data_IF_018748255852
#
_entry.id   IF_018748255852
#
_cell.length_a   1.000
_cell.length_b   1.000
_cell.length_c   1.000
_cell.angle_alpha   90.00
_cell.angle_beta   90.00
_cell.angle_gamma   90.00
#
_symmetry.space_group_name_H-M   'P 1'
#
loop_
_entity.id
_entity.type
_entity.pdbx_description
1 polymer ?
#
# COMPACT_ATOMS: atom_id res chain seq x y z
N UNK A 1 19.81 8.59 62.60
CA UNK A 1 20.55 8.61 60.94
C UNK A 1 19.34 8.40 59.76
N UNK A 2 19.30 9.68 59.36
CA UNK A 2 18.73 10.24 57.67
C UNK A 2 19.50 9.82 56.82
N UNK A 3 19.13 9.10 55.88
CA UNK A 3 19.59 9.14 54.74
C UNK A 3 19.38 7.29 53.60
N UNK A 4 18.27 7.17 53.38
CA UNK A 4 18.14 6.23 52.32
C UNK A 4 17.02 6.17 51.55
N UNK A 5 15.86 7.80 51.43
CA UNK A 5 14.82 8.03 50.42
C UNK A 5 15.68 8.34 49.29
N UNK A 6 16.26 7.64 48.18
CA UNK A 6 16.58 7.65 46.92
C UNK A 6 17.17 6.76 46.09
N UNK A 7 16.52 6.03 46.16
CA UNK A 7 17.18 4.71 45.10
C UNK A 7 15.77 4.18 44.21
N UNK A 8 15.50 4.32 42.82
CA UNK A 8 15.23 3.24 42.42
C UNK A 8 13.44 2.87 41.74
N UNK A 9 13.26 4.59 41.70
CA UNK A 9 12.38 4.78 40.80
C UNK A 9 12.65 5.16 39.55
N UNK A 10 12.82 4.25 38.67
CA UNK A 10 12.98 3.79 36.83
C UNK A 10 13.03 2.41 36.60
N UNK A 11 11.77 1.70 36.53
CA UNK A 11 11.77 0.33 35.73
C UNK A 11 10.35 -0.30 35.28
N UNK A 12 9.63 0.55 34.93
CA UNK A 12 8.86 -0.11 34.02
C UNK A 12 8.83 1.24 32.60
N UNK A 13 9.37 0.69 31.89
CA UNK A 13 9.55 1.10 30.28
C UNK A 13 10.11 -0.02 29.30
N UNK A 14 9.73 -1.13 29.61
CA UNK A 14 10.64 -2.61 28.85
C UNK A 14 8.95 -3.23 27.60
N UNK A 15 7.61 -2.80 27.81
CA UNK A 15 6.78 -3.45 27.26
C UNK A 15 6.40 -2.96 25.91
N UNK A 16 7.12 -3.10 25.06
CA UNK A 16 6.90 -2.51 23.57
C UNK A 16 7.66 -2.66 22.78
N UNK A 17 8.33 -3.70 22.48
CA UNK A 17 9.22 -4.07 21.43
C UNK A 17 9.02 -5.92 21.08
N UNK A 18 8.09 -6.43 21.29
CA UNK A 18 7.33 -7.96 21.16
C UNK A 18 6.51 -8.09 19.99
N UNK A 19 6.24 -7.08 18.99
CA UNK A 19 5.63 -7.23 17.95
C UNK A 19 5.79 -6.94 16.76
N UNK A 20 7.43 -7.30 16.08
CA UNK A 20 8.06 -7.73 14.78
C UNK A 20 7.87 -8.60 14.43
N UNK A 21 6.34 -8.88 14.08
CA UNK A 21 6.00 -10.23 14.17
C UNK A 21 6.38 -10.54 12.50
N UNK A 22 7.22 -10.87 11.83
CA UNK A 22 6.85 -11.43 10.46
C UNK A 22 5.90 -10.35 9.55
N UNK A 23 6.26 -9.38 9.03
CA UNK A 23 6.40 -8.54 7.79
C UNK A 23 6.40 -9.18 6.95
N UNK A 24 6.14 -10.23 6.36
CA UNK A 24 6.14 -11.15 5.20
C UNK A 24 6.63 -9.65 3.96
N UNK A 25 7.50 -10.40 3.19
CA UNK A 25 7.97 -9.19 2.20
C UNK A 25 6.25 -8.67 1.35
N UNK A 26 6.30 -7.08 2.23
CA UNK A 26 4.93 -6.45 1.62
C UNK A 26 5.30 -6.65 0.09
N UNK A 27 4.10 -7.62 -0.75
CA UNK A 27 3.95 -7.61 -1.91
C UNK A 27 4.25 -6.47 -2.62
N UNK A 28 5.62 -6.11 -3.61
CA UNK A 28 5.64 -4.61 -3.79
C UNK A 28 4.28 -4.51 -4.24
N UNK A 29 4.03 -5.13 -5.24
CA UNK A 29 2.77 -4.59 -6.14
C UNK A 29 1.48 -5.90 -6.08
N UNK A 30 0.90 -5.20 -5.02
CA UNK A 30 -0.62 -5.95 -4.54
C UNK A 30 -1.64 -6.77 -5.74
N UNK A 31 -1.28 -5.65 -6.36
CA UNK A 31 -2.63 -5.21 -7.89
C UNK A 31 -2.14 -4.87 -9.26
N UNK A 32 -3.16 -4.77 -9.75
CA UNK A 32 -2.58 -4.33 -11.35
C UNK A 32 -1.65 -5.58 -12.26
N UNK A 33 -0.79 -5.45 -13.10
CA UNK A 33 -0.43 -6.36 -14.36
C UNK A 33 0.72 -7.64 -13.81
N UNK A 34 1.35 -6.95 -12.16
CA UNK A 34 2.37 -7.70 -11.85
C UNK A 34 1.62 -8.98 -10.71
N UNK A 35 0.20 -8.59 -9.95
CA UNK A 35 -0.23 -9.01 -9.02
C UNK A 35 -1.57 -10.06 -9.00
N UNK A 36 -2.58 -9.59 -10.22
CA UNK A 36 -3.61 -9.91 -10.76
C UNK A 36 -3.45 -10.46 -11.98
N UNK A 37 -3.43 -9.98 -12.96
CA UNK A 37 -3.49 -10.62 -14.13
C UNK A 37 -3.11 -9.14 -15.20
N UNK A 38 -2.02 -9.76 -16.36
CA UNK A 38 -1.89 -9.34 -16.99
C UNK A 38 0.04 -9.06 -17.57
N UNK A 39 0.31 -8.22 -18.44
CA UNK A 39 1.90 -8.32 -19.02
C UNK A 39 2.92 -8.74 -18.74
N UNK A 40 3.11 -8.54 -17.65
CA UNK A 40 3.86 -8.55 -16.38
C UNK A 40 3.74 -9.56 -14.91
N UNK A 41 2.84 -10.18 -15.20
CA UNK A 41 2.88 -11.28 -14.38
C UNK A 41 4.13 -12.35 -13.81
N UNK A 42 4.59 -11.87 -13.08
CA UNK A 42 5.83 -12.98 -12.48
C UNK A 42 7.26 -12.77 -13.52
N UNK A 43 7.16 -11.19 -13.61
CA UNK A 43 8.14 -10.49 -14.23
C UNK A 43 8.69 -9.79 -13.28
N UNK A 44 10.47 -9.29 -13.11
CA UNK A 44 11.19 -8.29 -12.36
C UNK A 44 10.68 -6.73 -12.79
N UNK A 45 10.61 -5.46 -12.08
CA UNK A 45 10.24 -4.54 -12.33
C UNK A 45 10.97 -4.04 -13.38
N UNK A 46 12.45 -4.12 -13.56
CA UNK A 46 12.80 -3.86 -14.89
C UNK A 46 12.83 -4.58 -16.03
N UNK A 47 11.80 -5.87 -15.70
CA UNK A 47 11.50 -6.64 -17.23
C UNK A 47 10.04 -6.65 -17.60
N UNK A 48 9.34 -5.05 -17.24
CA UNK A 48 7.74 -4.61 -17.43
C UNK A 48 8.37 -3.33 -18.24
N UNK A 49 7.43 -2.98 -19.20
CA UNK A 49 7.52 -1.61 -19.58
C UNK A 49 6.46 -0.60 -18.74
N UNK A 50 5.75 -1.55 -17.64
CA UNK A 50 4.92 -0.89 -17.02
C UNK A 50 5.95 0.08 -16.23
N UNK A 51 5.31 1.15 -15.84
CA UNK A 51 6.00 2.11 -14.35
C UNK A 51 4.54 1.66 -13.21
N UNK A 52 4.92 1.92 -11.87
CA UNK A 52 4.22 1.62 -10.91
C UNK A 52 4.07 2.87 -9.82
N UNK A 53 3.28 2.99 -9.18
CA UNK A 53 3.44 3.68 -8.04
C UNK A 53 3.93 3.47 -6.73
N UNK A 54 4.51 4.06 -5.80
CA UNK A 54 5.17 3.77 -4.73
C UNK A 54 4.35 2.36 -3.80
N UNK A 55 2.46 2.44 -3.73
CA UNK A 55 1.64 2.05 -3.14
C UNK A 55 1.27 0.84 -4.10
N UNK A 56 1.61 0.79 -5.51
CA UNK A 56 0.94 -0.27 -6.33
C UNK A 56 -0.14 0.04 -6.36
N UNK A 57 -0.75 1.09 -6.15
CA UNK A 57 -2.50 1.04 -6.79
C UNK A 57 -2.34 1.36 -7.90
N UNK A 58 -1.12 2.35 -8.86
CA UNK A 58 -1.40 3.03 -9.80
C UNK A 58 -0.13 2.41 -11.09
N UNK A 59 -0.58 2.23 -12.06
CA UNK A 59 -0.02 1.19 -13.21
C UNK A 59 0.08 2.21 -14.34
N UNK A 60 0.99 2.33 -14.79
CA UNK A 60 1.34 4.05 -16.12
C UNK A 60 1.78 2.73 -17.41
N UNK A 61 1.48 2.76 -19.03
CA UNK A 61 1.83 2.55 -19.85
C UNK A 61 2.02 3.08 -20.95
N UNK A 62 2.99 3.83 -21.58
CA UNK A 62 2.56 5.14 -22.71
C UNK A 62 1.79 6.36 -22.57
N UNK A 63 1.66 6.67 -21.30
CA UNK A 63 0.82 7.60 -20.50
C UNK A 63 -0.60 7.68 -20.40
N UNK A 64 -0.89 6.15 -20.01
CA UNK A 64 -2.23 6.09 -19.80
C UNK A 64 -1.74 4.92 -18.27
N UNK A 65 -2.28 5.13 -17.24
CA UNK A 65 -2.21 5.17 -15.82
C UNK A 65 -3.59 4.08 -15.86
N UNK A 66 -3.81 2.50 -15.41
CA UNK A 66 -4.75 1.93 -15.14
C UNK A 66 -4.44 1.87 -13.06
N UNK A 67 -5.60 2.67 -12.73
CA UNK A 67 -5.71 2.55 -11.10
C UNK A 67 -6.49 1.59 -10.48
N UNK A 68 -6.41 0.47 -8.94
CA UNK A 68 -6.70 -0.02 -8.68
C UNK A 68 -7.17 0.34 -7.38
N UNK A 69 -8.19 -0.78 -6.51
CA UNK A 69 -8.04 -0.24 -4.85
C UNK A 69 -7.19 -1.39 -3.83
N UNK A 70 -7.35 -1.17 -2.83
CA UNK A 70 -6.57 -1.64 -2.00
C UNK A 70 -6.92 -3.29 -1.76
N UNK A 71 -8.38 -4.38 -2.85
CA UNK A 71 -8.51 -5.22 -3.02
C UNK A 71 -7.98 -5.48 -4.56
N UNK A 72 -7.64 -4.64 -5.24
CA UNK A 72 -6.98 -5.04 -6.81
C UNK A 72 -8.05 -5.10 -7.96
N UNK A 73 -9.23 -4.35 -7.40
CA UNK A 73 -10.51 -4.14 -8.25
C UNK A 73 -9.81 -2.94 -8.84
N UNK A 74 -10.16 -2.97 -10.37
CA UNK A 74 -9.74 -1.97 -10.94
C UNK A 74 -10.68 -0.62 -10.80
N UNK A 75 -10.97 0.48 -10.66
CA UNK A 75 -11.20 2.15 -9.90
C UNK A 75 -11.48 2.95 -11.11
N UNK A 76 -10.31 3.19 -11.98
CA UNK A 76 -10.18 4.19 -13.43
C UNK A 76 -9.33 4.51 -13.92
N UNK A 77 -9.39 4.59 -15.00
CA UNK A 77 -8.08 5.14 -15.93
C UNK A 77 -7.77 6.57 -15.97
N UNK A 78 -6.60 7.23 -16.25
CA UNK A 78 -6.15 8.68 -15.65
C UNK A 78 -6.56 9.46 -16.61
N UNK A 79 -7.08 8.58 -18.25
CA UNK A 79 -7.63 9.99 -18.82
C UNK A 79 -9.41 10.10 -18.38
N UNK A 80 -9.62 9.77 -17.35
CA UNK A 80 -11.21 10.17 -16.55
C UNK A 80 -10.55 11.13 -15.88
N UNK A 81 -11.07 12.50 -16.25
CA UNK A 81 -10.94 13.60 -15.26
C UNK A 81 -11.03 13.31 -13.35
N UNK A 82 -11.94 12.66 -13.62
CA UNK A 82 -12.60 12.39 -11.94
C UNK A 82 -11.45 11.05 -11.28
N UNK A 83 -10.64 10.84 -11.82
CA UNK A 83 -9.65 9.66 -11.60
C UNK A 83 -8.71 9.88 -10.56
N UNK A 84 -7.90 11.33 -10.97
CA UNK A 84 -7.10 11.66 -10.12
C UNK A 84 -7.61 11.84 -8.67
N UNK A 85 -8.44 12.68 -8.64
CA UNK A 85 -9.04 12.89 -6.90
C UNK A 85 -9.83 11.70 -6.95
N UNK A 86 -10.14 11.04 -7.36
CA UNK A 86 -10.84 9.62 -6.35
C UNK A 86 -9.92 8.79 -5.99
N UNK A 87 -9.10 8.69 -6.57
CA UNK A 87 -7.67 8.09 -6.08
C UNK A 87 -6.66 8.70 -5.11
N UNK A 88 -6.83 9.65 -4.33
CA UNK A 88 -6.39 10.33 -3.38
C UNK A 88 -7.56 10.14 -2.08
N UNK A 89 -8.85 9.68 -2.41
CA UNK A 89 -9.45 9.09 -1.62
C UNK A 89 -9.38 7.44 -1.11
N UNK A 90 -9.33 6.57 -2.60
CA UNK A 90 -8.93 5.44 -2.23
C UNK A 90 -7.72 5.42 -1.53
N UNK A 91 -6.20 6.09 -1.60
CA UNK A 91 -5.48 5.98 -1.00
C UNK A 91 -5.46 6.88 0.69
N UNK A 92 -6.42 7.84 1.30
CA UNK A 92 -6.68 8.04 2.58
C UNK A 92 -7.07 6.95 3.10
N UNK A 93 -8.33 5.99 2.43
CA UNK A 93 -9.42 5.52 3.28
C UNK A 93 -8.66 4.04 4.00
N UNK A 94 -9.16 3.60 4.55
CA UNK A 94 -8.94 1.93 5.10
C UNK A 94 -9.56 1.38 3.51
N UNK A 95 -8.46 -0.06 3.50
CA UNK A 95 -9.09 -0.48 2.71
C UNK A 95 -10.77 -1.09 2.24
N UNK A 96 -10.93 -0.07 1.22
CA UNK A 96 -12.25 -0.14 0.63
C UNK A 96 -13.04 -0.67 -0.72
N UNK A 97 -14.00 -1.53 -1.20
CA UNK A 97 -13.70 -2.01 -2.37
C UNK A 97 -14.45 -1.07 -3.65
N UNK A 98 -13.42 0.25 -3.65
CA UNK A 98 -14.17 0.76 -5.14
C UNK A 98 -14.36 0.63 -5.93
N UNK A 99 -13.92 -0.13 -6.38
CA UNK A 99 -13.35 -0.89 -7.75
C UNK A 99 -14.70 -2.01 -7.71
N UNK A 100 -15.11 -2.34 -6.76
CA UNK A 100 -16.39 -3.18 -6.92
C UNK A 100 -17.64 -3.03 -7.19
N UNK A 101 -17.52 -1.30 -6.44
CA UNK A 101 -18.52 -0.40 -7.21
C UNK A 101 -19.14 0.71 -7.74
N UNK A 102 -18.00 1.06 -8.56
CA UNK A 102 -18.15 1.68 -9.47
C UNK A 102 -18.06 1.04 -11.12
N UNK A 103 -19.05 1.16 -11.63
CA UNK A 103 -19.08 0.56 -12.92
C UNK A 103 -17.83 0.73 -13.98
N UNK A 104 -16.92 -0.57 -13.86
CA UNK A 104 -15.86 -0.54 -14.88
C UNK A 104 -16.17 -0.07 -16.44
#
# INVERSE_FOLDING_TARGET
MRRTINRILLGLCAAGLASVAFAGPAAAYPVGPWGVEGPCKGREPNQCPFSHSEDGLTWSYRGVSWNYDKYGDFVCSSDQFWCGPLMVVVRALPPTPFGAWLPG
#
